data_IF_678358279136
#
_entry.id   IF_678358279136
#
_cell.length_a   1.000
_cell.length_b   1.000
_cell.length_c   1.000
_cell.angle_alpha   90.00
_cell.angle_beta   90.00
_cell.angle_gamma   90.00
#
_symmetry.space_group_name_H-M   'P 1'
#
loop_
_entity.id
_entity.type
_entity.pdbx_description
1 polymer ?
#
# COMPACT_ATOMS: atom_id res chain seq x y z
N UNK A 1 -15.29 -3.67 19.73
CA UNK A 1 -14.14 -4.51 19.27
C UNK A 1 -13.90 -4.10 18.43
N UNK A 2 -12.69 -4.16 18.63
CA UNK A 2 -11.89 -3.46 17.09
C UNK A 2 -11.89 -4.65 16.23
N UNK A 3 -12.18 -4.47 14.96
CA UNK A 3 -12.24 -5.49 13.61
C UNK A 3 -10.84 -5.04 12.80
N UNK A 4 -10.46 -6.71 12.92
CA UNK A 4 -8.94 -7.08 12.02
C UNK A 4 -9.10 -6.41 11.31
N UNK A 5 -9.64 -5.66 10.28
CA UNK A 5 -10.07 -4.69 8.82
C UNK A 5 -9.64 -3.17 8.99
N UNK A 6 -9.98 -2.93 10.24
CA UNK A 6 -9.84 -1.57 10.14
C UNK A 6 -8.60 -0.61 9.38
N UNK A 7 -7.06 -1.27 9.52
CA UNK A 7 -5.80 -1.26 8.71
C UNK A 7 -6.44 -0.83 7.41
N UNK A 8 -7.31 -1.17 7.38
CA UNK A 8 -7.72 -1.31 5.16
C UNK A 8 -8.49 -0.01 4.53
N UNK A 9 -9.33 0.17 6.00
CA UNK A 9 -10.51 1.58 5.90
C UNK A 9 -9.34 2.62 6.51
N UNK A 10 -8.59 3.01 7.13
CA UNK A 10 -7.73 4.10 7.52
C UNK A 10 -7.35 4.88 6.55
N UNK A 11 -7.63 5.44 6.28
CA UNK A 11 -7.85 6.48 4.70
C UNK A 11 -7.83 7.70 5.24
N UNK A 12 -6.26 8.53 4.68
CA UNK A 12 -6.52 9.95 4.15
C UNK A 12 -7.32 10.59 3.72
N UNK A 13 -8.55 11.36 3.78
CA UNK A 13 -9.60 12.00 2.95
C UNK A 13 -9.28 13.48 2.67
N UNK A 14 -8.33 14.37 3.14
CA UNK A 14 -8.45 15.19 2.75
C UNK A 14 -6.80 15.43 2.06
N UNK A 15 -6.83 16.21 0.76
CA UNK A 15 -5.05 15.87 -0.10
C UNK A 15 -4.60 17.26 0.47
N UNK A 16 -4.26 16.62 1.78
CA UNK A 16 -3.03 17.83 2.64
C UNK A 16 -1.61 18.13 1.85
N UNK A 17 -1.21 19.01 1.71
CA UNK A 17 0.34 19.17 1.61
C UNK A 17 1.20 19.80 2.97
N UNK A 18 1.58 18.30 3.07
CA UNK A 18 2.30 18.45 4.16
C UNK A 18 3.86 18.62 4.17
N UNK A 19 4.80 19.00 5.18
CA UNK A 19 5.63 18.91 4.80
C UNK A 19 6.35 17.44 4.87
N UNK A 20 6.91 16.67 4.10
CA UNK A 20 7.63 15.52 3.95
C UNK A 20 8.39 15.20 5.67
N UNK A 21 7.99 13.97 6.25
CA UNK A 21 8.66 13.83 7.96
C UNK A 21 9.96 12.53 7.35
N UNK A 22 10.82 13.56 6.58
CA UNK A 22 12.01 12.36 6.56
C UNK A 22 13.25 12.10 7.64
N UNK A 23 13.03 12.58 8.75
CA UNK A 23 13.92 13.19 9.64
C UNK A 23 14.15 11.55 10.51
N UNK A 24 13.24 10.87 10.49
CA UNK A 24 13.49 9.21 10.78
C UNK A 24 14.63 8.60 9.67
N UNK A 25 14.55 8.96 8.62
CA UNK A 25 15.48 8.34 7.81
C UNK A 25 16.71 7.77 8.00
N UNK A 26 17.47 9.41 8.54
CA UNK A 26 18.87 9.26 9.04
C UNK A 26 18.97 9.35 10.55
N UNK A 27 17.75 8.83 11.39
CA UNK A 27 17.79 8.25 12.50
C UNK A 27 18.32 7.15 12.89
N UNK A 28 18.97 6.98 14.44
CA UNK A 28 19.50 5.50 14.51
C UNK A 28 18.70 4.84 14.38
N UNK A 29 19.27 3.80 14.35
CA UNK A 29 18.52 1.83 14.44
C UNK A 29 18.64 1.61 15.64
N UNK A 30 17.40 1.53 16.34
CA UNK A 30 17.36 1.41 18.08
C UNK A 30 16.97 -0.42 17.88
N UNK A 31 17.17 -0.79 19.32
CA UNK A 31 16.73 -2.28 19.57
C UNK A 31 14.54 -1.61 19.76
N UNK A 32 13.56 -2.64 19.24
CA UNK A 32 12.64 -2.51 19.43
C UNK A 32 11.85 -1.93 20.47
N UNK A 33 12.72 -2.39 21.45
CA UNK A 33 12.24 -1.94 22.85
C UNK A 33 12.88 -0.32 23.58
N UNK A 34 14.23 0.08 22.90
CA UNK A 34 14.19 1.60 22.62
C UNK A 34 13.37 2.24 21.77
N UNK A 35 13.36 1.72 20.54
CA UNK A 35 11.93 2.28 19.77
C UNK A 35 11.14 2.91 20.07
N UNK A 36 9.89 2.28 21.31
CA UNK A 36 8.70 2.22 21.90
C UNK A 36 8.87 2.96 23.04
N UNK A 37 9.91 3.19 23.89
CA UNK A 37 10.39 3.92 25.00
C UNK A 37 9.18 5.27 24.86
N UNK A 38 9.41 6.29 23.82
CA UNK A 38 8.97 7.49 23.64
C UNK A 38 7.22 6.86 23.96
N UNK A 39 7.32 5.93 23.39
CA UNK A 39 5.57 5.95 22.89
C UNK A 39 4.88 5.39 24.12
N UNK A 40 5.06 4.78 25.27
CA UNK A 40 4.85 4.75 26.21
C UNK A 40 3.64 5.21 26.87
N UNK A 41 3.44 6.71 26.84
CA UNK A 41 2.59 7.51 26.85
C UNK A 41 1.18 7.50 25.83
N UNK A 42 1.93 7.59 24.75
CA UNK A 42 0.70 7.14 24.04
C UNK A 42 -0.04 5.85 23.63
N UNK A 43 0.56 4.46 23.99
CA UNK A 43 0.47 3.36 23.96
C UNK A 43 0.24 2.60 25.37
N UNK A 44 -0.88 2.62 25.46
CA UNK A 44 -1.36 1.57 27.07
C UNK A 44 -0.50 0.19 26.50
N UNK A 45 0.08 -0.42 27.90
CA UNK A 45 0.75 -1.52 27.67
C UNK A 45 1.55 -1.87 26.50
N UNK A 46 1.78 -0.95 25.96
CA UNK A 46 3.15 -1.23 24.78
C UNK A 46 3.91 -2.57 24.94
N UNK A 47 4.42 -2.33 26.38
CA UNK A 47 5.40 -3.16 26.79
C UNK A 47 5.44 -4.80 26.72
N UNK A 48 3.54 -4.73 27.16
CA UNK A 48 3.00 -6.30 27.14
C UNK A 48 3.34 -6.82 25.45
N UNK A 49 2.68 -5.60 24.87
CA UNK A 49 2.41 -6.40 23.25
C UNK A 49 3.74 -6.38 22.29
N UNK A 50 5.02 -5.75 23.24
CA UNK A 50 6.27 -5.70 22.35
C UNK A 50 6.61 -7.18 22.74
N UNK A 51 6.93 -7.74 24.40
CA UNK A 51 6.78 -9.06 24.69
C UNK A 51 6.16 -10.30 23.46
N UNK A 52 4.54 -9.94 23.76
CA UNK A 52 4.05 -10.66 22.95
C UNK A 52 4.38 -10.89 20.81
N UNK A 53 4.30 -9.87 20.85
CA UNK A 53 5.10 -9.79 19.33
C UNK A 53 6.27 -10.13 19.14
N UNK A 54 7.34 -10.15 20.29
CA UNK A 54 8.59 -10.87 19.74
C UNK A 54 8.42 -11.90 20.07
N UNK A 55 7.26 -12.76 20.61
CA UNK A 55 7.43 -14.25 20.74
C UNK A 55 6.64 -14.99 18.96
N UNK A 56 6.12 -14.15 18.90
CA UNK A 56 4.49 -14.81 18.26
C UNK A 56 5.82 -13.96 16.13
N UNK A 57 6.45 -12.91 16.38
CA UNK A 57 7.08 -12.48 15.07
C UNK A 57 7.70 -13.75 14.19
N UNK A 58 7.90 -13.63 12.84
CA UNK A 58 8.37 -14.56 12.17
C UNK A 58 10.02 -14.44 12.34
N UNK A 59 10.77 -15.50 13.02
CA UNK A 59 11.95 -15.50 13.07
C UNK A 59 13.04 -16.48 13.55
N UNK A 60 13.41 -17.22 12.89
CA UNK A 60 14.04 -16.94 11.44
C UNK A 60 13.67 -16.44 10.30
N UNK A 61 13.88 -16.11 9.28
CA UNK A 61 13.49 -15.30 8.12
C UNK A 61 14.29 -15.44 6.67
N UNK A 62 13.14 -15.44 5.82
CA UNK A 62 14.04 -15.71 4.20
C UNK A 62 14.43 -14.43 3.64
N UNK A 63 14.34 -13.12 4.49
CA UNK A 63 14.82 -11.53 4.02
C UNK A 63 15.85 -11.01 5.16
N UNK A 64 16.19 -11.75 5.98
CA UNK A 64 17.39 -11.48 6.74
C UNK A 64 17.00 -9.97 7.54
N UNK A 65 15.65 -10.20 7.87
CA UNK A 65 15.15 -9.48 8.41
C UNK A 65 15.92 -10.07 10.50
N UNK A 66 16.41 -8.82 11.13
CA UNK A 66 16.78 -8.78 12.67
C UNK A 66 15.35 -9.31 12.99
N UNK A 67 15.40 -10.10 14.50
CA UNK A 67 14.17 -9.84 14.99
C UNK A 67 13.21 -8.96 15.63
N UNK A 68 13.74 -7.72 16.06
CA UNK A 68 12.97 -6.49 15.79
C UNK A 68 12.67 -6.04 14.78
N UNK A 69 13.30 -5.97 13.98
CA UNK A 69 12.60 -5.72 12.34
C UNK A 69 11.41 -6.58 11.99
N UNK A 70 11.29 -8.31 12.43
CA UNK A 70 10.09 -8.62 12.24
C UNK A 70 9.05 -8.10 13.27
N UNK A 71 9.95 -7.89 14.30
CA UNK A 71 8.28 -7.49 15.37
C UNK A 71 8.13 -6.52 15.16
N UNK A 72 9.07 -5.75 14.43
CA UNK A 72 8.14 -4.37 14.09
C UNK A 72 7.38 -4.01 13.21
N UNK A 73 7.27 -4.90 12.18
CA UNK A 73 5.97 -5.40 11.05
C UNK A 73 4.85 -6.09 11.71
N UNK A 74 4.76 -7.58 12.92
CA UNK A 74 4.44 -7.57 13.31
C UNK A 74 3.51 -6.67 14.13
N UNK A 75 4.01 -6.38 15.40
CA UNK A 75 3.39 -5.14 16.02
C UNK A 75 2.52 -4.39 15.28
N UNK A 76 2.88 -3.59 13.76
CA UNK A 76 2.49 -3.04 13.53
C UNK A 76 1.20 -3.40 12.78
N UNK A 77 0.74 -4.46 12.77
CA UNK A 77 -0.99 -5.44 12.03
C UNK A 77 -1.39 -5.97 13.26
N UNK A 78 -0.86 -5.65 14.77
CA UNK A 78 -1.37 -6.04 16.06
C UNK A 78 -2.99 -5.57 16.32
N UNK A 79 -3.71 -6.06 16.64
CA UNK A 79 -5.11 -5.68 17.11
C UNK A 79 -5.16 -5.77 18.22
N UNK A 80 -5.04 -4.13 19.39
CA UNK A 80 -5.06 -4.03 20.30
C UNK A 80 -6.23 -3.76 21.13
N UNK A 81 -6.57 -2.92 22.40
CA UNK A 81 -7.60 -2.08 22.53
C UNK A 81 -7.54 -1.03 21.43
N UNK A 82 -8.89 -0.18 21.30
CA UNK A 82 -9.25 0.66 20.43
C UNK A 82 -8.29 2.07 20.38
N UNK A 83 -7.78 2.05 21.84
CA UNK A 83 -6.83 3.45 21.83
C UNK A 83 -5.39 2.86 21.63
N UNK A 84 -4.89 1.79 21.59
CA UNK A 84 -3.53 1.56 21.75
C UNK A 84 -3.27 0.88 20.50
N UNK A 85 -3.69 0.57 19.46
CA UNK A 85 -3.32 -0.29 18.37
C UNK A 85 -2.03 1.13 17.63
N UNK A 86 -0.84 0.50 17.25
CA UNK A 86 0.12 0.93 16.70
C UNK A 86 -0.36 1.67 15.15
N UNK A 87 -1.11 1.30 14.72
CA UNK A 87 -1.05 1.58 13.21
C UNK A 87 -2.35 2.53 13.25
N UNK A 88 -2.88 2.81 14.30
CA UNK A 88 -4.35 3.67 14.42
C UNK A 88 -3.25 4.96 14.54
N UNK A 89 -2.38 4.79 16.15
CA UNK A 89 -1.88 6.28 16.54
C UNK A 89 -0.92 7.21 15.56
N UNK A 90 0.11 6.24 15.22
CA UNK A 90 1.06 5.93 13.88
C UNK A 90 0.21 6.64 13.55
N UNK A 91 -0.18 6.66 12.28
CA UNK A 91 -1.22 7.00 10.96
C UNK A 91 -1.85 8.06 11.26
N UNK A 92 -2.45 8.35 12.71
CA UNK A 92 -3.37 9.77 13.09
C UNK A 92 -1.97 10.58 13.75
N UNK A 93 -1.04 10.47 13.88
CA UNK A 93 -0.20 11.35 13.96
C UNK A 93 0.58 11.77 12.45
N UNK A 94 1.12 10.39 11.78
CA UNK A 94 1.55 10.86 10.47
C UNK A 94 0.50 12.08 9.36
N UNK A 95 -0.85 11.72 9.69
CA UNK A 95 -1.77 13.21 9.26
C UNK A 95 -1.96 14.28 9.92
N UNK A 96 -1.32 14.52 10.87
CA UNK A 96 -1.44 15.78 11.66
C UNK A 96 -0.56 16.49 11.07
N UNK A 97 -1.58 18.05 11.24
CA UNK A 97 -0.09 19.23 10.48
C UNK A 97 1.00 19.40 11.26
N UNK A 98 0.81 19.09 12.54
CA UNK A 98 1.89 19.40 13.15
C UNK A 98 2.66 18.61 13.12
N UNK A 99 3.66 18.40 12.27
CA UNK A 99 5.33 17.26 12.15
C UNK A 99 5.72 16.92 13.50
N UNK A 100 5.44 17.79 14.52
CA UNK A 100 6.18 17.54 15.67
C UNK A 100 6.33 16.38 16.55
N UNK A 101 5.02 16.24 16.64
CA UNK A 101 3.92 15.23 16.94
C UNK A 101 4.80 14.05 16.07
N UNK A 102 4.97 13.73 15.24
CA UNK A 102 5.53 12.46 14.55
C UNK A 102 7.11 12.08 15.19
N UNK A 103 7.60 13.13 15.71
CA UNK A 103 9.31 12.91 16.40
C UNK A 103 9.24 11.56 16.87
N UNK A 104 8.65 11.48 18.41
CA UNK A 104 8.18 10.41 19.22
C UNK A 104 8.35 9.09 18.30
N UNK A 105 8.00 8.87 17.47
CA UNK A 105 7.75 7.71 16.19
C UNK A 105 9.08 7.77 15.71
N UNK A 106 10.33 8.33 15.61
CA UNK A 106 11.30 8.26 14.62
C UNK A 106 12.18 7.03 14.84
N UNK A 107 12.11 6.45 16.28
CA UNK A 107 12.71 5.07 16.68
C UNK A 107 11.93 4.12 15.82
N UNK A 108 10.94 4.02 15.77
CA UNK A 108 10.10 2.92 15.41
C UNK A 108 10.06 2.90 13.67
N UNK A 109 9.38 4.02 13.58
CA UNK A 109 9.20 4.22 11.99
C UNK A 109 10.92 3.88 11.18
N UNK A 110 12.23 4.22 11.84
CA UNK A 110 13.53 4.13 11.33
C UNK A 110 13.45 2.55 11.24
N UNK A 111 12.86 1.07 12.35
CA UNK A 111 13.27 0.22 12.66
C UNK A 111 12.20 -0.24 11.55
N UNK A 112 11.13 0.01 11.42
CA UNK A 112 10.18 -0.01 10.23
C UNK A 112 10.67 -0.09 9.26
N UNK A 113 11.28 1.03 8.83
CA UNK A 113 11.94 1.49 7.48
C UNK A 113 12.60 0.62 7.21
N UNK A 114 13.75 0.13 7.88
CA UNK A 114 15.21 -0.65 7.41
C UNK A 114 14.10 -1.71 7.81
N UNK A 115 13.29 -2.85 8.24
CA UNK A 115 12.35 -4.16 7.81
C UNK A 115 11.90 -3.71 6.68
N UNK A 116 11.47 -2.75 6.06
CA UNK A 116 10.42 -2.95 4.74
C UNK A 116 11.62 -2.51 3.70
N UNK A 117 12.56 -2.11 3.59
CA UNK A 117 13.46 -2.10 2.68
C UNK A 117 14.12 -3.04 2.43
N UNK A 118 14.16 -3.97 3.33
CA UNK A 118 15.11 -5.16 3.02
C UNK A 118 13.71 -6.51 2.16
N UNK A 119 12.36 -6.06 2.27
CA UNK A 119 11.62 -6.68 1.70
C UNK A 119 11.31 -6.84 -0.12
N UNK A 120 11.67 -7.00 -1.02
CA UNK A 120 11.55 -6.87 -2.46
C UNK A 120 10.05 -6.00 -2.83
N UNK A 121 10.42 -5.11 -3.47
CA UNK A 121 9.20 -4.41 -4.06
C UNK A 121 8.21 -5.18 -4.83
N UNK A 122 6.65 -5.04 -4.35
CA UNK A 122 5.97 -5.12 -5.04
C UNK A 122 5.32 -4.74 -6.13
N UNK A 123 4.86 -4.97 -7.25
CA UNK A 123 4.66 -4.17 -8.57
C UNK A 123 3.52 -5.17 -8.96
N UNK A 124 2.30 -4.48 -8.64
CA UNK A 124 0.89 -5.19 -9.32
C UNK A 124 0.03 -4.11 -8.66
N UNK A 125 -1.56 -4.72 -9.15
CA UNK A 125 -2.82 -4.47 -8.03
C UNK A 125 -3.01 -5.02 -6.77
N UNK A 126 -3.49 -3.82 -6.31
CA UNK A 126 -3.90 -3.89 -4.99
C UNK A 126 -4.85 -3.30 -4.56
N UNK A 127 -5.59 -3.65 -3.98
CA UNK A 127 -7.10 -2.92 -3.19
C UNK A 127 -7.35 -2.07 -2.10
N UNK A 128 -7.71 -1.36 -1.63
CA UNK A 128 -7.98 -0.93 -0.19
C UNK A 128 -9.74 0.14 -0.32
N UNK A 129 -10.67 0.18 0.81
CA UNK A 129 -11.64 0.38 0.97
C UNK A 129 -12.26 1.27 1.95
N UNK A 130 -13.08 1.61 2.11
CA UNK A 130 -14.10 2.61 2.74
C UNK A 130 -15.12 2.97 2.72
N UNK A 131 -15.95 2.64 3.91
CA UNK A 131 -17.23 2.54 4.34
C UNK A 131 -17.89 3.92 4.08
N UNK A 132 -17.54 4.33 3.23
CA UNK A 132 -18.10 5.93 2.63
C UNK A 132 -18.41 6.07 1.47
N UNK A 133 -18.94 7.17 0.34
CA UNK A 133 -18.54 7.77 -0.70
C UNK A 133 -17.61 8.62 -0.46
N UNK A 134 -16.61 8.66 -1.28
CA UNK A 134 -15.44 9.65 -1.31
C UNK A 134 -15.12 10.15 -2.95
N UNK A 135 -16.04 9.84 -3.72
CA UNK A 135 -15.70 10.25 -5.30
C UNK A 135 -15.80 12.03 -5.31
N UNK A 136 -16.29 12.38 -4.49
CA UNK A 136 -16.10 14.12 -5.11
C UNK A 136 -14.79 14.42 -4.32
N UNK A 137 -13.78 13.93 -3.49
CA UNK A 137 -12.52 13.94 -3.55
C UNK A 137 -11.43 14.18 -4.34
N UNK A 138 -12.02 13.07 -5.17
CA UNK A 138 -10.71 12.24 -6.46
C UNK A 138 -11.18 12.55 -7.86
N UNK A 139 -10.34 13.41 -8.86
CA UNK A 139 -10.71 14.21 -10.03
C UNK A 139 -9.74 13.64 -10.71
N UNK A 140 -9.82 13.33 -11.82
CA UNK A 140 -8.91 12.40 -13.09
C UNK A 140 -8.45 13.44 -13.51
N UNK A 141 -6.82 13.19 -13.36
CA UNK A 141 -5.63 13.24 -13.05
C UNK A 141 -5.10 14.37 -11.89
N UNK A 142 -5.82 14.45 -10.79
CA UNK A 142 -5.34 14.72 -9.79
C UNK A 142 -4.49 14.38 -8.88
N UNK A 143 -3.08 14.95 -8.87
CA UNK A 143 -2.30 14.03 -7.76
C UNK A 143 -2.80 13.92 -6.17
N UNK A 144 -2.77 13.13 -5.92
CA UNK A 144 -2.53 13.08 -4.26
C UNK A 144 -1.65 12.38 -3.53
N UNK A 145 -1.43 12.70 -2.22
CA UNK A 145 -0.29 12.24 -1.45
C UNK A 145 -0.88 11.50 -0.51
N UNK A 146 -0.46 10.02 0.14
CA UNK A 146 -0.74 9.58 1.59
C UNK A 146 0.10 9.47 2.42
N UNK A 147 -0.28 10.67 2.96
CA UNK A 147 0.93 10.18 4.67
C UNK A 147 1.27 10.20 5.63
N UNK A 148 0.28 8.78 5.75
CA UNK A 148 0.30 7.65 6.20
C UNK A 148 0.82 6.27 5.78
N UNK A 149 1.02 5.16 6.58
CA UNK A 149 1.41 3.59 6.31
C UNK A 149 -0.40 3.48 5.72
N UNK A 150 -0.23 2.80 4.15
CA UNK A 150 -1.28 2.70 3.54
C UNK A 150 -0.98 1.03 3.77
N UNK A 151 -2.37 0.11 4.08
CA UNK A 151 -2.73 -1.24 4.53
C UNK A 151 -3.70 -1.64 3.10
N UNK A 152 -3.12 -2.50 2.39
CA UNK A 152 -4.13 -2.83 1.02
C UNK A 152 -3.73 -4.02 0.90
N UNK A 153 -4.64 -4.85 0.25
CA UNK A 153 -4.48 -6.14 -0.10
C UNK A 153 -4.53 -6.47 -1.41
N UNK A 154 -3.82 -7.64 -2.11
CA UNK A 154 -3.89 -8.11 -3.37
C UNK A 154 -5.01 -8.65 -3.50
N UNK A 155 -5.56 -9.02 -2.80
CA UNK A 155 -7.00 -9.87 -2.92
C UNK A 155 -8.38 -8.98 -2.36
N UNK A 156 -9.06 -8.92 -3.65
CA UNK A 156 -10.07 -7.54 -3.19
C UNK A 156 -11.36 -8.34 -2.46
N UNK A 157 -11.27 -9.79 -2.40
CA UNK A 157 -12.26 -10.39 -1.80
C UNK A 157 -12.14 -9.93 -0.04
N UNK A 158 -10.75 -10.03 0.19
CA UNK A 158 -10.35 -9.30 1.64
C UNK A 158 -11.01 -8.04 1.93
N UNK A 159 -10.89 -6.93 1.27
CA UNK A 159 -11.13 -5.28 1.70
C UNK A 159 -12.66 -5.32 1.04
N UNK A 160 -13.37 -6.48 0.67
CA UNK A 160 -14.90 -6.42 0.10
C UNK A 160 -15.55 -6.93 1.66
N UNK A 161 -14.82 -7.60 2.39
CA UNK A 161 -15.56 -8.58 3.92
C UNK A 161 -15.25 -7.32 4.41
N UNK A 162 -14.32 -6.01 4.04
CA UNK A 162 -14.61 -5.19 5.33
C UNK A 162 -15.97 -3.88 5.24
N UNK A 163 -15.98 -3.64 3.30
CA UNK A 163 -16.79 -3.23 3.33
C UNK A 163 -18.51 -2.86 3.20
N UNK A 164 -18.95 -3.74 4.02
CA UNK A 164 -20.26 -4.65 4.18
C UNK A 164 -21.61 -3.64 4.98
N UNK A 165 -20.71 -2.62 6.09
CA UNK A 165 -21.06 -2.04 6.53
C UNK A 165 -22.54 -0.48 6.89
N UNK A 166 -22.15 0.00 5.39
CA UNK A 166 -22.99 1.01 4.86
C UNK A 166 -23.35 0.79 3.72
N UNK A 167 -24.87 2.22 3.50
CA UNK A 167 -25.20 1.85 2.29
C UNK A 167 -24.41 2.54 1.06
N UNK A 168 -23.11 3.17 0.99
CA UNK A 168 -22.51 3.75 0.13
C UNK A 168 -20.90 3.44 0.70
N UNK A 169 -20.39 2.47 0.00
CA UNK A 169 -18.90 2.67 0.03
C UNK A 169 -17.56 2.81 -1.44
N UNK A 170 -16.52 3.33 -1.03
CA UNK A 170 -15.20 3.36 -1.80
C UNK A 170 -14.06 1.86 -1.93
N UNK A 171 -14.33 1.50 -2.83
CA UNK A 171 -12.92 0.60 -3.03
C UNK A 171 -12.16 1.45 -4.01
N UNK A 172 -10.54 1.45 -3.87
CA UNK A 172 -9.50 1.56 -4.27
C UNK A 172 -9.21 0.89 -5.10
N UNK A 173 -8.89 0.97 -6.21
CA UNK A 173 -7.95 0.13 -6.95
C UNK A 173 -6.93 0.67 -7.57
N UNK A 174 -5.66 0.15 -6.85
CA UNK A 174 -4.53 0.88 -7.05
C UNK A 174 -3.43 0.16 -8.03
N UNK A 175 -3.17 0.64 -9.02
CA UNK A 175 -1.78 0.16 -9.55
C UNK A 175 -0.09 0.45 -8.64
N UNK A 176 0.30 -0.26 -8.16
CA UNK A 176 1.25 -0.58 -7.64
C UNK A 176 2.44 -0.39 -7.62
N UNK A 177 3.46 0.08 -7.41
CA UNK A 177 5.14 -0.14 -8.22
C UNK A 177 5.62 -0.03 -6.57
N UNK A 178 5.96 0.35 -5.58
CA UNK A 178 6.73 0.41 -4.64
C UNK A 178 6.41 -0.68 -3.49
N UNK A 179 5.32 -1.11 -3.43
CA UNK A 179 4.66 -2.15 -2.25
C UNK A 179 5.48 -3.03 -1.63
N UNK A 180 5.44 -3.11 -0.74
CA UNK A 180 6.00 -3.71 0.46
C UNK A 180 4.60 -4.90 0.90
N UNK A 181 5.24 -6.02 0.43
CA UNK A 181 4.95 -7.59 0.94
C UNK A 181 4.93 -7.56 2.64
N UNK A 182 4.06 -7.61 3.12
CA UNK A 182 4.40 -7.75 4.56
C UNK A 182 3.48 -9.00 5.15
N UNK A 183 2.78 -10.20 4.18
CA UNK A 183 2.46 -10.95 4.53
C UNK A 183 2.76 -12.31 5.76
N UNK A 184 3.81 -12.65 5.27
CA UNK A 184 4.77 -13.52 5.81
C UNK A 184 4.84 -13.11 7.34
N UNK A 185 5.26 -11.86 7.62
CA UNK A 185 5.28 -10.90 9.13
C UNK A 185 4.09 -10.30 9.92
N UNK A 186 2.98 -10.43 9.18
CA UNK A 186 1.63 -9.86 10.14
C UNK A 186 1.22 -11.02 10.75
N UNK A 187 0.39 -10.18 11.62
CA UNK A 187 -0.84 -11.04 11.98
C UNK A 187 -1.51 -12.10 11.18
N UNK A 188 -1.67 -11.56 10.57
CA UNK A 188 -3.08 -11.82 9.39
C UNK A 188 -2.56 -12.33 8.04
N UNK A 189 -1.86 -13.35 8.42
CA UNK A 189 -1.11 -13.70 6.48
C UNK A 189 -2.16 -13.87 5.47
N UNK A 190 -3.61 -14.33 6.16
CA UNK A 190 -4.99 -14.79 5.08
C UNK A 190 -4.98 -13.38 4.22
N UNK A 191 -4.57 -11.90 4.75
CA UNK A 191 -4.90 -10.62 4.46
C UNK A 191 -3.93 -10.42 3.18
N UNK A 192 -3.03 -10.99 2.50
CA UNK A 192 -2.45 -10.76 1.95
C UNK A 192 -1.92 -9.22 1.67
N UNK A 193 -1.78 -8.95 2.61
CA UNK A 193 -1.22 -7.47 3.12
C UNK A 193 -0.14 -7.15 2.68
N UNK A 194 -0.27 -5.75 1.86
CA UNK A 194 1.00 -4.80 1.02
C UNK A 194 0.89 -3.29 1.39
N UNK A 195 1.97 -3.25 1.91
CA UNK A 195 1.95 -1.82 2.81
C UNK A 195 2.88 -0.90 2.06
N UNK A 196 2.08 0.16 1.83
CA UNK A 196 2.52 1.73 1.40
C UNK A 196 3.21 2.56 2.19
N UNK A 197 4.39 3.12 1.91
CA UNK A 197 4.80 4.00 2.84
C UNK A 197 4.82 5.41 2.68
N UNK A 198 4.80 5.93 3.99
CA UNK A 198 4.40 7.03 3.84
C UNK A 198 5.00 8.82 2.77
N UNK A 199 3.81 9.25 2.45
CA UNK A 199 4.55 9.95 1.22
C UNK A 199 4.39 8.98 0.06
N UNK A 200 3.58 8.20 -0.17
CA UNK A 200 3.39 7.58 -1.26
C UNK A 200 2.58 8.49 -2.20
N UNK A 201 3.12 8.93 -3.77
CA UNK A 201 2.29 9.66 -4.38
C UNK A 201 1.36 8.89 -5.70
N UNK A 202 0.00 9.30 -5.77
CA UNK A 202 -0.70 9.03 -6.94
C UNK A 202 -1.57 9.78 -7.54
N UNK A 203 -1.75 9.82 -9.19
CA UNK A 203 -2.32 10.04 -9.96
C UNK A 203 -3.79 9.08 -10.21
N UNK A 204 -4.78 9.73 -10.50
CA UNK A 204 -6.28 9.29 -10.42
C UNK A 204 -6.33 9.10 -11.67
N UNK A 205 -6.42 8.20 -11.96
CA UNK A 205 -6.20 7.78 -13.36
C UNK A 205 -7.53 8.06 -14.29
N UNK A 206 -9.13 7.81 -13.54
CA UNK A 206 -10.42 7.86 -14.50
C UNK A 206 -11.34 8.54 -12.92
N UNK A 207 -12.12 9.04 -13.99
CA UNK A 207 -13.14 9.72 -12.48
C UNK A 207 -13.73 8.35 -12.02
N UNK A 208 -14.22 9.02 -10.80
CA UNK A 208 -14.85 7.79 -10.16
C UNK A 208 -15.98 6.73 -11.04
N UNK A 209 -15.69 5.33 -10.52
CA UNK A 209 -17.14 4.70 -11.30
C UNK A 209 -18.32 4.24 -10.00
N UNK A 210 -19.45 5.06 -10.41
CA UNK A 210 -20.35 4.03 -10.05
C UNK A 210 -20.95 2.92 -10.02
N UNK A 211 -20.97 2.11 -8.83
CA UNK A 211 -20.86 0.33 -9.19
C UNK A 211 -22.88 0.44 -8.52
N UNK A 212 -23.59 -0.49 -8.78
CA UNK A 212 -24.54 -0.88 -8.68
C UNK A 212 -24.54 -1.41 -7.06
N UNK A 213 -25.52 -0.73 -6.21
CA UNK A 213 -25.30 -1.37 -4.60
C UNK A 213 -25.08 -0.23 -3.60
N UNK A 214 -24.49 0.76 -4.23
CA UNK A 214 -24.17 1.90 -3.62
C UNK A 214 -22.02 1.73 -3.68
N UNK A 215 -21.45 0.42 -4.32
CA UNK A 215 -19.90 1.05 -4.49
C UNK A 215 -19.62 1.65 -4.94
N UNK A 216 -18.18 2.61 -5.10
CA UNK A 216 -17.77 3.40 -5.74
C UNK A 216 -16.26 2.44 -6.28
N UNK A 217 -15.95 3.27 -7.53
CA UNK A 217 -14.30 2.49 -7.63
C UNK A 217 -13.52 3.94 -8.22
N UNK A 218 -12.41 4.05 -7.49
CA UNK A 218 -11.49 5.18 -7.97
C UNK A 218 -10.23 4.02 -8.13
N UNK A 219 -9.70 4.48 -9.52
CA UNK A 219 -8.53 4.15 -9.50
C UNK A 219 -7.44 5.02 -9.48
N UNK A 220 -6.41 4.47 -9.00
CA UNK A 220 -4.83 5.28 -8.73
C UNK A 220 -4.16 4.59 -9.41
N UNK A 221 -3.02 5.06 -9.99
CA UNK A 221 -1.81 4.40 -10.34
C UNK A 221 -0.50 5.29 -9.19
N UNK A 222 0.18 4.73 -8.72
CA UNK A 222 0.76 5.06 -8.05
C UNK A 222 2.20 5.97 -9.03
N UNK A 223 2.56 7.39 -8.79
CA UNK A 223 3.59 7.97 -9.31
C UNK A 223 5.04 7.58 -8.93
N UNK A 224 6.26 7.30 -9.57
CA UNK A 224 7.57 6.73 -8.99
C UNK A 224 8.91 7.49 -9.72
N UNK A 225 9.70 8.23 -8.77
CA UNK A 225 10.81 9.56 -9.72
C UNK A 225 11.38 8.57 -10.38
N UNK A 226 11.58 7.29 -10.26
CA UNK A 226 12.60 6.08 -11.36
C UNK A 226 11.94 5.87 -12.59
N UNK A 227 10.40 6.55 -12.72
CA UNK A 227 10.38 6.21 -14.37
C UNK A 227 10.10 7.19 -15.40
N UNK A 228 11.25 8.96 -15.02
CA UNK A 228 11.64 9.63 -15.87
C UNK A 228 13.07 8.98 -16.45
N UNK A 229 13.86 8.40 -16.27
CA UNK A 229 14.55 7.80 -17.13
C UNK A 229 14.41 6.44 -18.17
N UNK A 230 13.63 6.19 -18.88
CA UNK A 230 13.20 5.90 -20.27
C UNK A 230 14.23 6.29 -20.67
N UNK A 231 15.49 5.79 -20.98
CA UNK A 231 16.52 6.31 -22.62
C UNK A 231 15.74 6.64 -23.42
N UNK A 232 15.92 7.71 -24.05
CA UNK A 232 15.29 7.72 -25.63
C UNK A 232 15.86 6.85 -26.63
N UNK A 233 15.06 6.19 -27.14
CA UNK A 233 15.45 5.40 -28.11
C UNK A 233 16.52 5.77 -28.93
N UNK A 234 17.57 4.25 -28.89
CA UNK A 234 18.63 4.83 -29.27
C UNK A 234 18.69 4.69 -31.11
N UNK A 235 19.03 5.60 -31.45
CA UNK A 235 19.09 5.99 -32.72
C UNK A 235 19.86 4.46 -33.80
N UNK A 236 18.79 3.97 -34.90
CA UNK A 236 19.06 3.02 -35.45
C UNK A 236 20.43 2.89 -35.86
N UNK A 237 21.46 1.73 -35.59
CA UNK A 237 22.83 1.27 -36.13
C UNK A 237 22.73 2.01 -37.61
N UNK A 238 23.47 3.02 -38.08
CA UNK A 238 23.63 2.78 -39.33
C UNK A 238 24.10 1.98 -40.48
N UNK A 239 25.17 0.71 -39.88
CA UNK A 239 25.40 -0.27 -40.40
C UNK A 239 24.77 -1.61 -40.50
N UNK A 240 23.56 -1.46 -40.59
CA UNK A 240 22.83 -2.96 -41.04
C UNK A 240 22.28 -2.79 -42.26
N UNK A 241 23.22 -2.76 -43.42
CA UNK A 241 22.53 -2.82 -44.87
C UNK A 241 22.72 -4.01 -45.50
N UNK A 242 21.96 -5.22 -45.08
CA UNK A 242 22.17 -6.02 -45.96
C UNK A 242 20.82 -6.15 -47.18
N UNK A 243 21.08 -6.36 -48.54
CA UNK A 243 20.15 -6.59 -49.95
C UNK A 243 19.30 -7.66 -49.95
N UNK A 244 17.84 -7.34 -49.65
CA UNK A 244 17.20 -8.23 -49.85
C UNK A 244 16.75 -9.09 -51.11
N UNK A 245 17.02 -10.08 -51.33
CA UNK A 245 16.14 -10.91 -52.57
C UNK A 245 14.94 -10.74 -51.79
N UNK A 246 13.61 -10.26 -53.16
CA UNK A 246 12.60 -10.75 -52.96
C UNK A 246 11.98 -12.61 -53.07
N UNK A 247 10.97 -12.04 -52.46
CA UNK A 247 9.84 -13.35 -52.54
C UNK A 247 8.26 -12.91 -51.84
N UNK A 248 7.61 -12.80 -52.77
CA UNK A 248 6.05 -12.29 -52.48
C UNK A 248 5.30 -13.62 -51.79
N UNK A 249 4.63 -12.98 -50.85
CA UNK A 249 4.10 -14.16 -50.38
C UNK A 249 2.68 -13.62 -49.53
N UNK A 250 1.56 -13.88 -49.85
CA UNK A 250 0.19 -13.13 -49.85
C UNK A 250 -0.09 -13.00 -48.10
N UNK A 251 -0.89 -11.68 -48.12
CA UNK A 251 -1.52 -11.55 -47.15
C UNK A 251 -2.60 -12.05 -46.45
N UNK A 252 -2.78 -12.28 -44.83
CA UNK A 252 -3.50 -13.04 -44.02
C UNK A 252 -3.69 -11.74 -43.09
N UNK A 253 -4.99 -11.45 -42.77
CA UNK A 253 -5.30 -10.67 -41.67
C UNK A 253 -5.24 -11.37 -40.48
N UNK A 254 -4.66 -10.81 -39.54
CA UNK A 254 -4.78 -11.10 -37.88
C UNK A 254 -5.49 -10.11 -37.62
N UNK A 255 -6.60 -10.39 -37.15
CA UNK A 255 -7.13 -9.64 -35.44
C UNK A 255 -6.36 -9.63 -34.53
N UNK A 256 -6.48 -8.45 -33.72
CA UNK A 256 -5.78 -7.88 -33.05
C UNK A 256 -6.42 -8.38 -31.57
N UNK A 257 -6.36 -9.30 -30.60
CA UNK A 257 -7.28 -9.28 -29.60
C UNK A 257 -7.19 -8.70 -28.71
N UNK A 258 -8.26 -7.99 -28.65
CA UNK A 258 -8.74 -6.50 -27.27
C UNK A 258 -8.26 -7.40 -25.99
N UNK A 259 -7.81 -6.44 -25.36
CA UNK A 259 -6.78 -6.89 -23.92
C UNK A 259 -8.11 -7.55 -23.03
N UNK A 260 -7.58 -8.52 -22.87
CA UNK A 260 -8.22 -9.62 -21.77
C UNK A 260 -8.20 -9.61 -20.62
N UNK A 261 -7.66 -8.46 -19.57
CA UNK A 261 -7.53 -7.58 -18.60
C UNK A 261 -8.67 -6.96 -17.78
N UNK A 262 -9.04 -5.94 -18.83
CA UNK A 262 -10.24 -5.81 -18.32
C UNK A 262 -11.73 -6.15 -17.98
N UNK A 263 -11.91 -7.69 -18.86
CA UNK A 263 -12.90 -8.67 -18.40
C UNK A 263 -12.65 -9.52 -17.41
N UNK A 264 -11.58 -9.88 -16.88
CA UNK A 264 -10.59 -10.32 -15.84
C UNK A 264 -11.15 -9.53 -14.47
N UNK A 265 -11.05 -8.14 -14.54
CA UNK A 265 -11.33 -7.49 -13.01
C UNK A 265 -12.93 -7.29 -13.05
N UNK A 266 -13.54 -7.27 -13.78
CA UNK A 266 -14.95 -7.34 -13.91
C UNK A 266 -16.32 -8.47 -13.11
N UNK A 267 -15.26 -9.74 -13.43
CA UNK A 267 -15.89 -10.80 -13.03
C UNK A 267 -15.33 -11.53 -11.61
N UNK A 268 -14.09 -10.73 -11.39
CA UNK A 268 -13.81 -11.01 -9.91
C UNK A 268 -14.47 -10.13 -8.99
N UNK A 269 -15.16 -9.08 -9.70
CA UNK A 269 -15.86 -7.98 -8.32
C UNK A 269 -17.24 -8.76 -8.67
N UNK A 270 -17.90 -9.29 -9.45
CA UNK A 270 -19.12 -9.69 -9.55
C UNK A 270 -19.11 -11.16 -9.29
N UNK A 271 -18.50 -11.87 -9.14
CA UNK A 271 -18.14 -13.34 -8.05
C UNK A 271 -17.84 -12.77 -6.72
N UNK A 272 -17.07 -11.63 -6.32
CA UNK A 272 -17.10 -11.95 -4.83
C UNK A 272 -19.01 -11.54 -4.04
N UNK A 273 -19.46 -10.60 -5.29
CA UNK A 273 -20.65 -9.91 -4.39
C UNK A 273 -21.95 -11.08 -4.34
N UNK A 274 -22.00 -12.06 -5.06
CA UNK A 274 -22.66 -13.08 -5.20
C UNK A 274 -22.83 -14.75 -4.16
N UNK A 275 -21.64 -14.58 -3.24
CA UNK A 275 -21.09 -15.73 -2.51
C UNK A 275 -21.33 -14.89 -1.25
#
# INVERSE_FOLDING_TARGET
MSHSGDRFTDIELENKRLPACCGYITWKLLSLEDAMKELQDFLMEINRFVKLAKKYCTYPNDHDLTKDESTAIYIYTMEMSDDSCVYRILNQTLRAEDRSKVRPWFGYLKLLDSATSKLPKFKGTIWRGIDKDVTMKFKKGQQITWWSISSCSTSVNVISSFLHKSSSSTLFHIECLNGKSISSYTCYPKENEVILMPGTVFEVVSNPLNHHGGLNIIHLKEISDEEEEEEPPRPPNPNSYQPNHSTISTATISNNPITRNQVSIQSQIERSMFH
#
